data_IF_945145432162
#
_entry.id   IF_945145432162
#
_cell.length_a   1.000
_cell.length_b   1.000
_cell.length_c   1.000
_cell.angle_alpha   90.00
_cell.angle_beta   90.00
_cell.angle_gamma   90.00
#
_symmetry.space_group_name_H-M   'P 1'
#
loop_
_entity.id
_entity.type
_entity.pdbx_description
1 polymer ?
#
# COMPACT_ATOMS: atom_id res chain seq x y z
N UNK A 1 -6.81 37.30 23.61
CA UNK A 1 -6.21 36.17 24.00
C UNK A 1 -7.33 35.03 23.71
N UNK A 2 -7.49 34.52 22.07
CA UNK A 2 -7.94 33.31 22.25
C UNK A 2 -7.92 32.11 23.07
N UNK A 3 -9.08 31.64 23.85
CA UNK A 3 -8.22 30.36 24.50
C UNK A 3 -8.25 29.52 23.58
N UNK A 4 -7.37 28.89 23.47
CA UNK A 4 -6.89 27.36 22.76
C UNK A 4 -8.20 26.08 23.17
N UNK A 5 -8.95 25.95 22.40
CA UNK A 5 -9.58 24.61 22.90
C UNK A 5 -9.14 23.52 22.52
N UNK A 6 -8.31 23.06 22.61
CA UNK A 6 -7.52 21.80 22.27
C UNK A 6 -8.29 20.70 23.22
N UNK A 7 -9.11 19.60 22.87
CA UNK A 7 -9.20 18.53 22.57
C UNK A 7 -8.47 17.76 22.23
N UNK A 8 -7.07 17.21 22.90
CA UNK A 8 -6.52 16.38 22.64
C UNK A 8 -6.75 15.01 22.16
N UNK A 9 -7.66 14.56 22.71
CA UNK A 9 -8.89 13.27 22.16
C UNK A 9 -9.02 13.14 21.08
N UNK A 10 -9.48 14.40 20.54
CA UNK A 10 -10.28 14.58 19.21
C UNK A 10 -8.85 14.20 18.13
N UNK A 11 -7.95 14.40 17.89
CA UNK A 11 -6.39 13.87 17.47
C UNK A 11 -6.40 12.73 17.57
N UNK A 12 -6.50 12.01 18.49
CA UNK A 12 -6.59 10.39 18.77
C UNK A 12 -8.22 9.34 18.25
N UNK A 13 -8.86 10.25 18.41
CA UNK A 13 -10.03 9.73 17.78
C UNK A 13 -10.08 9.78 16.29
N UNK A 14 -9.82 10.64 15.69
CA UNK A 14 -9.52 10.79 14.23
C UNK A 14 -8.57 10.14 13.74
N UNK A 15 -6.93 9.66 14.29
CA UNK A 15 -5.85 9.05 14.32
C UNK A 15 -6.45 7.33 14.29
N UNK A 16 -7.61 7.30 14.84
CA UNK A 16 -7.89 5.51 14.89
C UNK A 16 -9.18 5.62 14.00
N UNK A 17 -10.04 6.71 13.70
CA UNK A 17 -10.26 6.44 11.94
C UNK A 17 -9.57 5.91 10.66
N UNK A 18 -8.02 6.90 10.84
CA UNK A 18 -7.46 6.90 9.65
C UNK A 18 -6.65 5.39 9.66
N UNK A 19 -6.19 5.20 10.69
CA UNK A 19 -5.48 3.76 10.53
C UNK A 19 -6.61 2.60 10.25
N UNK A 20 -8.05 2.54 10.45
CA UNK A 20 -8.99 2.12 10.51
C UNK A 20 -9.21 1.95 8.93
N UNK A 21 -9.36 3.18 8.38
CA UNK A 21 -9.53 3.07 6.80
C UNK A 21 -8.32 2.57 5.99
N UNK A 22 -7.07 3.11 6.61
CA UNK A 22 -6.16 2.28 5.81
C UNK A 22 -5.88 0.83 5.85
N UNK A 23 -6.14 0.30 6.91
CA UNK A 23 -5.91 -1.35 7.36
C UNK A 23 -7.16 -1.75 6.17
N UNK A 24 -8.24 -1.27 6.35
CA UNK A 24 -9.22 -2.01 5.85
C UNK A 24 -9.14 -1.53 4.13
N UNK A 25 -9.18 -0.77 3.76
CA UNK A 25 -8.47 -0.38 2.16
C UNK A 25 -7.54 -1.19 1.47
N UNK A 26 -6.35 -1.16 2.44
CA UNK A 26 -5.18 -2.19 1.70
C UNK A 26 -5.69 -3.38 2.24
N UNK A 27 -6.22 -4.12 2.87
CA UNK A 27 -6.95 -5.32 2.85
C UNK A 27 -7.63 -5.68 1.70
N UNK A 28 -8.48 -4.70 1.61
CA UNK A 28 -9.22 -4.77 0.22
C UNK A 28 -9.12 -5.13 -0.73
N UNK A 29 -7.83 -4.41 -0.99
CA UNK A 29 -6.67 -4.38 -2.48
C UNK A 29 -6.16 -5.18 -2.21
N UNK A 30 -5.39 -5.89 -1.08
CA UNK A 30 -4.31 -7.07 -1.22
C UNK A 30 -5.58 -8.27 -1.72
N UNK A 31 -6.54 -8.79 -1.00
CA UNK A 31 -7.77 -9.48 -1.59
C UNK A 31 -7.88 -9.57 -2.75
N UNK A 32 -8.44 -8.60 -3.88
CA UNK A 32 -8.81 -7.56 -5.17
C UNK A 32 -7.37 -8.32 -5.87
N UNK A 33 -6.22 -7.72 -5.58
CA UNK A 33 -4.93 -7.92 -6.36
C UNK A 33 -4.87 -9.57 -6.78
N UNK A 34 -4.64 -10.47 -5.42
CA UNK A 34 -4.99 -11.56 -5.44
C UNK A 34 -5.47 -12.52 -6.24
N UNK A 35 -7.11 -11.73 -6.46
CA UNK A 35 -8.32 -12.23 -7.23
C UNK A 35 -8.11 -12.81 -8.59
N UNK A 36 -6.81 -11.62 -9.19
CA UNK A 36 -6.74 -11.84 -10.76
C UNK A 36 -6.71 -13.20 -11.35
N UNK A 37 -5.59 -13.99 -10.40
CA UNK A 37 -5.34 -15.40 -11.14
C UNK A 37 -4.53 -15.34 -12.29
N UNK A 38 -5.42 -16.23 -13.03
CA UNK A 38 -4.59 -16.14 -14.80
C UNK A 38 -5.64 -15.51 -15.41
N UNK A 39 -5.43 -13.81 -15.56
CA UNK A 39 -5.67 -13.17 -16.31
C UNK A 39 -4.52 -12.60 -17.00
N UNK A 40 -3.46 -13.97 -17.59
CA UNK A 40 -2.39 -13.32 -18.30
C UNK A 40 -2.86 -13.41 -19.86
N UNK A 41 -2.50 -12.56 -20.69
CA UNK A 41 -2.78 -12.61 -22.50
C UNK A 41 -4.34 -12.49 -22.41
N UNK A 42 -5.37 -11.87 -21.51
CA UNK A 42 -6.44 -11.61 -21.97
C UNK A 42 -7.19 -11.37 -23.23
N UNK A 43 -6.06 -9.93 -23.07
CA UNK A 43 -6.62 -8.96 -24.69
C UNK A 43 -6.03 -9.35 -26.19
N UNK A 44 -5.31 -10.61 -26.05
CA UNK A 44 -4.74 -11.04 -27.12
C UNK A 44 -3.44 -10.23 -27.60
N UNK A 45 -2.62 -10.91 -28.60
CA UNK A 45 -1.82 -10.59 -28.93
C UNK A 45 -1.39 -10.03 -30.11
N UNK A 46 -2.10 -9.77 -30.90
CA UNK A 46 -2.24 -9.18 -32.06
C UNK A 46 -3.77 -7.73 -32.35
N UNK A 47 -3.32 -6.32 -33.10
CA UNK A 47 -4.32 -5.75 -33.86
C UNK A 47 -4.80 -4.89 -32.47
N UNK A 48 -5.61 -3.86 -32.82
CA UNK A 48 -6.60 -3.48 -31.26
C UNK A 48 -6.43 -4.02 -29.83
N UNK A 49 -6.77 -5.31 -30.15
CA UNK A 49 -6.71 -5.86 -28.95
C UNK A 49 -5.28 -5.75 -28.02
N UNK A 50 -3.97 -6.48 -28.77
CA UNK A 50 -2.96 -5.24 -27.88
C UNK A 50 -2.64 -3.81 -27.96
N UNK A 51 -2.84 -3.42 -28.74
CA UNK A 51 -2.69 -1.73 -28.29
C UNK A 51 -3.98 -1.34 -27.44
N UNK A 52 -4.99 -2.11 -26.82
CA UNK A 52 -6.27 -1.80 -25.65
C UNK A 52 -5.33 -2.54 -24.12
N UNK A 53 -4.03 -3.59 -24.82
CA UNK A 53 -4.00 -4.38 -23.58
C UNK A 53 -2.71 -3.51 -22.85
N UNK A 54 -1.72 -2.87 -23.99
CA UNK A 54 -0.78 -1.80 -23.57
C UNK A 54 -1.36 -0.93 -22.72
N UNK A 55 -2.13 -0.08 -22.92
CA UNK A 55 -3.37 0.79 -22.18
C UNK A 55 -3.82 0.24 -21.15
N UNK A 56 -3.99 -0.64 -20.80
CA UNK A 56 -5.02 -1.09 -19.97
C UNK A 56 -3.53 -1.89 -18.70
N UNK A 57 -2.74 -2.18 -19.30
CA UNK A 57 -1.52 -2.88 -18.72
C UNK A 57 -1.11 -0.73 -17.61
N UNK A 58 -0.93 -0.27 -18.14
CA UNK A 58 -0.28 1.19 -17.93
C UNK A 58 -1.61 1.78 -16.62
N UNK A 59 -2.82 1.60 -16.81
CA UNK A 59 -3.41 2.16 -16.51
C UNK A 59 -3.87 1.21 -15.38
N UNK A 60 -3.48 0.05 -15.07
CA UNK A 60 -3.35 -1.31 -14.36
C UNK A 60 -2.79 -0.52 -13.50
N UNK A 61 -1.51 -0.16 -13.56
CA UNK A 61 -0.60 0.04 -12.84
C UNK A 61 -0.57 1.59 -12.10
N UNK A 62 -0.82 2.54 -12.68
CA UNK A 62 -1.34 3.95 -11.81
C UNK A 62 -2.62 3.21 -11.44
N UNK A 63 -3.45 2.59 -11.31
CA UNK A 63 -4.32 2.61 -10.40
C UNK A 63 -3.74 1.94 -9.23
N UNK A 64 -2.70 0.40 -9.02
CA UNK A 64 -2.04 -0.24 -8.36
C UNK A 64 -0.86 1.05 -7.36
N UNK A 65 -0.28 1.94 -8.16
CA UNK A 65 0.34 2.72 -7.29
C UNK A 65 -0.24 3.82 -6.43
N UNK A 66 -1.21 4.27 -7.16
CA UNK A 66 -2.30 5.25 -6.73
C UNK A 66 -2.79 4.99 -5.63
N UNK A 67 -3.19 2.97 -5.31
CA UNK A 67 -3.64 2.31 -3.87
C UNK A 67 -3.26 2.19 -3.10
N UNK A 68 -1.51 1.98 -3.04
CA UNK A 68 -0.78 1.74 -2.15
C UNK A 68 -0.34 3.33 -1.49
N UNK A 69 0.08 4.31 -2.86
CA UNK A 69 -0.03 5.47 -1.93
C UNK A 69 -1.12 5.84 -1.38
N UNK A 70 -2.12 6.39 -1.54
CA UNK A 70 -3.20 6.38 -0.61
C UNK A 70 -3.12 5.83 0.76
N UNK A 71 -3.01 4.58 0.93
CA UNK A 71 -3.17 3.62 1.70
C UNK A 71 -1.93 4.10 2.77
N UNK A 72 -0.54 4.27 2.16
CA UNK A 72 0.52 5.17 3.15
C UNK A 72 0.38 6.32 3.19
N UNK A 73 -0.28 6.94 2.54
CA UNK A 73 -0.65 8.80 3.10
C UNK A 73 -1.52 8.36 4.36
N UNK A 74 -2.62 7.95 4.54
CA UNK A 74 -3.24 7.82 5.36
C UNK A 74 -2.99 6.99 6.84
N UNK A 75 -2.16 5.89 6.48
CA UNK A 75 -1.37 5.23 7.51
C UNK A 75 -0.19 6.51 8.13
N UNK A 76 0.32 7.11 7.27
CA UNK A 76 1.17 8.25 7.57
C UNK A 76 0.78 9.42 8.49
N UNK A 77 -0.67 9.73 8.09
CA UNK A 77 -1.73 10.93 8.55
C UNK A 77 -2.12 10.50 9.59
N UNK A 78 -2.20 8.92 10.40
CA UNK A 78 -2.88 8.58 11.64
C UNK A 78 -1.51 8.50 12.27
N UNK A 79 -0.36 8.77 11.91
CA UNK A 79 0.66 8.90 13.35
C UNK A 79 1.54 10.55 13.28
N UNK A 80 0.99 11.21 12.34
CA UNK A 80 0.92 12.65 12.36
C UNK A 80 -0.15 13.29 13.55
N UNK A 81 -1.25 12.52 13.48
CA UNK A 81 -2.48 12.96 14.39
C UNK A 81 -2.39 12.50 15.67
N UNK A 82 -1.62 11.66 16.02
CA UNK A 82 -1.23 10.52 17.05
C UNK A 82 -0.41 11.87 17.87
N UNK A 83 0.47 12.16 17.12
CA UNK A 83 1.66 12.86 17.51
C UNK A 83 1.15 14.21 17.97
N UNK A 84 0.39 14.90 17.32
CA UNK A 84 -0.65 16.48 17.55
C UNK A 84 -0.97 15.84 18.81
N UNK A 85 -2.02 14.94 18.32
CA UNK A 85 -2.81 14.56 19.88
C UNK A 85 -1.95 14.40 21.13
N UNK A 86 -0.37 14.07 21.31
CA UNK A 86 0.37 13.48 22.11
C UNK A 86 1.15 15.47 22.54
N UNK A 87 1.26 16.20 21.58
CA UNK A 87 1.94 17.06 21.89
C UNK A 87 0.87 18.20 22.80
N UNK A 88 -0.47 18.47 22.05
CA UNK A 88 -1.35 18.93 22.69
C UNK A 88 -1.58 18.82 24.33
N UNK A 89 -1.52 17.28 24.64
CA UNK A 89 -1.53 16.63 25.77
C UNK A 89 -0.61 16.89 26.60
N UNK A 90 0.52 17.00 26.32
CA UNK A 90 1.90 16.93 27.02
C UNK A 90 2.07 18.49 27.08
N UNK A 91 1.45 19.11 26.67
CA UNK A 91 1.19 20.82 26.89
C UNK A 91 0.09 21.30 27.64
N UNK A 92 -0.92 20.30 27.66
CA UNK A 92 -1.94 20.73 28.92
C UNK A 92 -1.39 19.73 30.19
N UNK A 93 -0.50 18.98 30.28
CA UNK A 93 0.08 18.13 31.52
C UNK A 93 0.26 18.79 32.68
N UNK A 94 -0.34 19.27 33.64
CA UNK A 94 -0.02 19.37 35.19
C UNK A 94 0.42 18.12 35.89
N UNK A 95 1.69 18.36 36.37
CA UNK A 95 2.71 17.21 37.34
C UNK A 95 2.51 17.19 38.69
N UNK A 96 1.31 18.92 38.97
CA UNK A 96 1.00 18.49 40.47
C UNK A 96 -0.97 17.76 40.15
N UNK A 97 -0.71 17.76 39.24
CA UNK A 97 -2.66 16.81 39.14
C UNK A 97 -2.57 15.92 39.56
N UNK A 98 -1.85 14.73 39.26
CA UNK A 98 -1.77 13.28 40.02
C UNK A 98 -2.00 12.45 38.96
N UNK A 99 -2.58 13.12 37.50
CA UNK A 99 -2.73 12.34 36.43
C UNK A 99 -1.27 11.67 35.81
N UNK A 100 -1.55 10.48 35.20
CA UNK A 100 0.23 10.12 34.85
C UNK A 100 0.36 11.28 33.61
N UNK A 101 1.94 11.32 33.35
CA UNK A 101 1.91 12.02 32.27
C UNK A 101 1.79 11.33 30.74
N UNK A 102 1.48 12.49 30.08
CA UNK A 102 0.69 11.50 28.68
C UNK A 102 1.97 10.38 27.91
N UNK A 103 1.81 9.25 27.42
CA UNK A 103 2.65 8.72 26.80
C UNK A 103 2.95 8.72 25.61
N UNK A 104 4.43 8.69 24.83
CA UNK A 104 4.69 9.14 23.94
C UNK A 104 4.13 7.61 22.96
N UNK A 105 3.08 8.34 22.13
CA UNK A 105 2.93 7.36 21.02
C UNK A 105 3.54 6.72 19.83
N UNK A 106 3.32 4.97 19.74
CA UNK A 106 4.29 4.42 18.72
C UNK A 106 3.99 5.21 17.75
N UNK A 107 5.83 5.42 16.80
CA UNK A 107 5.42 5.93 15.25
C UNK A 107 5.93 4.63 14.44
N UNK A 108 5.83 3.22 14.78
CA UNK A 108 5.51 2.37 13.62
C UNK A 108 4.36 1.76 13.11
N UNK A 109 4.59 2.10 12.07
CA UNK A 109 3.26 1.88 10.83
C UNK A 109 2.48 0.48 11.00
N UNK A 110 1.38 0.91 10.83
CA UNK A 110 0.25 -0.20 10.68
C UNK A 110 0.43 -1.31 9.85
N UNK A 111 0.84 -1.19 9.55
CA UNK A 111 1.46 -2.29 8.14
C UNK A 111 3.29 -2.30 7.80
N UNK A 112 3.59 -3.47 6.87
CA UNK A 112 4.55 -3.35 6.38
C UNK A 112 4.59 -4.14 5.16
N UNK A 113 5.27 -3.33 3.92
CA UNK A 113 4.79 -3.98 2.89
C UNK A 113 6.45 -4.39 2.62
N UNK A 114 6.57 -5.48 2.05
CA UNK A 114 8.05 -6.28 1.60
C UNK A 114 7.86 -6.01 0.06
N UNK A 115 8.93 -5.75 -0.44
CA UNK A 115 8.99 -5.70 -1.96
C UNK A 115 8.33 -6.73 -2.65
N UNK A 116 8.88 -7.89 -2.06
CA UNK A 116 8.26 -9.48 -2.26
C UNK A 116 6.66 -9.60 -2.34
N UNK A 117 5.31 -8.41 -1.98
CA UNK A 117 4.71 -8.64 -1.34
C UNK A 117 4.06 -7.89 -2.76
N UNK A 118 4.68 -6.26 -2.85
CA UNK A 118 4.57 -5.42 -3.56
C UNK A 118 4.09 -6.01 -5.10
N UNK A 119 5.41 -6.79 -5.38
CA UNK A 119 5.89 -7.85 -7.04
C UNK A 119 4.49 -8.69 -6.89
N UNK A 120 3.86 -9.51 -6.15
CA UNK A 120 3.09 -10.74 -5.77
C UNK A 120 1.35 -9.56 -6.07
N UNK A 121 1.50 -8.48 -6.01
CA UNK A 121 0.05 -7.73 -6.23
C UNK A 121 0.18 -7.31 -7.43
N UNK A 122 0.55 -7.52 -8.25
CA UNK A 122 1.05 -6.23 -9.58
C UNK A 122 -0.12 -7.90 -10.05
N UNK A 123 -0.78 -6.39 -11.29
CA UNK A 123 -1.79 -7.17 -12.02
C UNK A 123 -1.21 -7.80 -13.31
N UNK A 124 -1.64 -9.20 -13.63
CA UNK A 124 -0.86 -9.85 -15.20
C UNK A 124 -0.96 -8.96 -16.16
N UNK A 125 0.41 -9.49 -16.96
CA UNK A 125 -0.08 -8.57 -17.93
C UNK A 125 -1.35 -9.31 -19.00
N UNK A 126 -1.64 -7.95 -19.87
CA UNK A 126 -2.86 -8.75 -20.72
C UNK A 126 -2.71 -8.55 -22.06
N UNK A 127 -1.62 -8.17 -22.89
CA UNK A 127 -1.07 -8.46 -23.99
C UNK A 127 -0.01 -9.71 -24.09
N UNK A 128 -0.85 -10.57 -24.94
CA UNK A 128 -0.16 -11.58 -25.58
C UNK A 128 -1.38 -12.95 -25.94
N UNK A 129 -0.58 -14.19 -25.51
CA UNK A 129 -1.27 -15.77 -25.79
C UNK A 129 -0.28 -16.05 -27.56
N UNK A 130 -1.22 -17.40 -27.74
CA UNK A 130 -1.19 -17.86 -28.73
C UNK A 130 -1.05 -16.88 -30.34
N UNK A 131 -1.77 -16.39 -30.32
CA UNK A 131 -1.76 -15.67 -31.50
C UNK A 131 -2.82 -16.33 -32.38
N UNK A 132 -3.99 -17.33 -31.79
CA UNK A 132 -4.98 -18.10 -32.15
C UNK A 132 -5.92 -17.39 -32.48
N UNK A 133 -6.72 -16.75 -32.73
CA UNK A 133 -7.59 -16.41 -32.59
C UNK A 133 -9.03 -17.14 -32.63
N UNK A 134 -8.65 -17.36 -34.64
CA UNK A 134 -9.76 -18.46 -35.28
C UNK A 134 -9.24 -20.03 -35.01
N UNK A 135 -8.03 -19.85 -34.34
CA UNK A 135 -7.52 -21.23 -34.63
C UNK A 135 -7.29 -21.99 -33.57
N UNK A 136 -8.51 -22.66 -33.28
CA UNK A 136 -8.02 -24.34 -33.83
C UNK A 136 -9.26 -25.02 -34.37
N UNK A 137 -9.47 -24.83 -35.54
CA UNK A 137 -10.44 -25.71 -36.27
C UNK A 137 -10.96 -25.67 -37.69
N UNK A 138 -9.74 -25.83 -38.54
CA UNK A 138 -9.76 -25.91 -39.69
C UNK A 138 -9.87 -24.92 -40.47
N UNK A 139 -9.82 -23.38 -40.03
CA UNK A 139 -9.51 -22.48 -41.08
C UNK A 139 -7.62 -22.43 -41.16
N UNK A 140 -7.09 -22.51 -42.25
CA UNK A 140 -6.23 -22.62 -43.12
C UNK A 140 -6.29 -21.03 -43.99
N UNK A 141 -7.46 -20.39 -43.78
CA UNK A 141 -8.03 -19.19 -44.21
C UNK A 141 -7.41 -18.19 -43.70
N UNK A 142 -6.98 -18.29 -42.18
CA UNK A 142 -6.42 -16.88 -41.30
C UNK A 142 -4.65 -16.69 -42.60
N UNK A 143 -4.42 -17.96 -43.00
CA UNK A 143 -3.12 -17.49 -44.11
C UNK A 143 -3.31 -17.01 -45.01
N UNK A 144 -5.00 -17.17 -45.80
CA UNK A 144 -5.25 -16.38 -47.51
C UNK A 144 -5.62 -14.87 -47.02
N UNK A 145 -6.39 -14.63 -45.69
CA UNK A 145 -6.74 -13.52 -45.74
C UNK A 145 -5.94 -12.61 -45.32
N UNK A 146 -4.59 -13.19 -44.41
CA UNK A 146 -3.49 -12.11 -44.52
C UNK A 146 -4.04 -10.96 -43.32
N UNK A 147 -5.27 -10.94 -42.26
CA UNK A 147 -5.48 -10.23 -41.66
C UNK A 147 -5.46 -10.60 -40.60
N UNK A 148 -4.79 -10.24 -39.31
CA UNK A 148 -4.63 -10.63 -38.27
C UNK A 148 -6.11 -10.83 -37.50
N UNK A 149 -6.36 -11.79 -36.88
CA UNK A 149 -7.88 -11.93 -36.35
C UNK A 149 -7.34 -11.98 -34.94
N UNK A 150 -7.95 -10.89 -34.34
CA UNK A 150 -8.20 -10.79 -32.72
C UNK A 150 -8.34 -11.85 -31.61
N UNK A 151 -7.59 -12.26 -30.69
CA UNK A 151 -7.01 -13.14 -30.58
C UNK A 151 -7.72 -13.40 -28.28
N UNK A 152 -8.00 -12.10 -28.02
CA UNK A 152 -8.47 -11.78 -26.91
C UNK A 152 -8.96 -13.09 -26.01
N UNK A 153 -9.07 -13.52 -24.51
CA UNK A 153 -9.77 -14.26 -24.16
C UNK A 153 -10.87 -13.55 -23.19
N UNK A 154 -11.81 -13.58 -23.72
CA UNK A 154 -13.45 -13.32 -23.07
C UNK A 154 -13.68 -13.74 -21.44
N UNK A 155 -13.48 -14.78 -21.37
CA UNK A 155 -13.51 -15.52 -19.76
C UNK A 155 -12.46 -14.76 -19.22
N UNK A 156 -11.41 -14.67 -19.72
CA UNK A 156 -10.07 -13.46 -18.59
C UNK A 156 -10.27 -12.00 -18.61
N UNK A 157 -11.54 -11.47 -19.65
CA UNK A 157 -11.72 -10.35 -19.70
C UNK A 157 -12.99 -9.96 -18.53
N UNK A 158 -13.50 -11.02 -18.91
CA UNK A 158 -14.78 -11.43 -17.83
C UNK A 158 -14.28 -11.30 -16.43
N UNK A 159 -13.78 -11.96 -16.01
CA UNK A 159 -13.16 -12.12 -14.74
C UNK A 159 -12.20 -11.09 -14.06
N UNK A 160 -11.26 -10.09 -15.11
CA UNK A 160 -10.80 -9.28 -14.74
C UNK A 160 -11.65 -8.23 -14.29
N UNK A 161 -12.66 -7.57 -15.31
CA UNK A 161 -13.91 -6.75 -14.71
C UNK A 161 -14.23 -7.34 -13.60
N UNK A 162 -14.55 -8.02 -13.39
CA UNK A 162 -15.38 -8.89 -12.02
C UNK A 162 -14.49 -8.48 -10.79
N UNK A 163 -12.94 -9.05 -11.04
CA UNK A 163 -12.20 -8.41 -10.12
C UNK A 163 -12.25 -6.92 -9.44
N UNK A 164 -12.04 -5.95 -10.78
CA UNK A 164 -12.28 -4.64 -10.67
C UNK A 164 -13.46 -3.89 -9.95
N UNK A 165 -14.48 -4.66 -10.71
CA UNK A 165 -15.68 -4.20 -9.86
C UNK A 165 -15.83 -4.51 -8.42
N UNK A 166 -15.23 -6.04 -8.34
CA UNK A 166 -15.40 -6.21 -6.51
C UNK A 166 -14.47 -5.53 -5.74
N UNK A 167 -13.38 -4.53 -6.15
CA UNK A 167 -13.08 -3.64 -5.87
C UNK A 167 -14.01 -2.00 -5.73
N UNK A 168 -14.27 -1.59 -6.59
CA UNK A 168 -15.36 -0.29 -6.94
C UNK A 168 -16.29 -0.96 -5.77
N UNK A 169 -17.02 -2.36 -5.81
CA UNK A 169 -18.07 -2.04 -4.89
C UNK A 169 -17.83 -2.45 -3.96
N UNK A 170 -16.30 -2.51 -2.88
CA UNK A 170 -16.09 -3.62 -1.54
C UNK A 170 -16.78 -1.99 -0.27
N UNK A 171 -17.04 -2.99 0.51
CA UNK A 171 -17.72 -1.86 1.72
C UNK A 171 -16.71 -1.29 2.39
N UNK A 172 -15.41 -1.82 2.27
CA UNK A 172 -14.09 -0.89 3.11
C UNK A 172 -13.74 0.03 1.78
N UNK A 173 -14.02 0.06 1.01
CA UNK A 173 -13.45 1.04 -0.25
C UNK A 173 -14.52 2.00 -0.79
N UNK A 174 -15.63 1.64 -0.25
CA UNK A 174 -16.86 2.76 -0.74
C UNK A 174 -16.95 3.08 0.31
N UNK A 175 -17.20 3.08 1.82
CA UNK A 175 -17.29 3.64 3.18
C UNK A 175 -15.63 4.84 3.36
N UNK A 176 -14.86 4.34 2.76
CA UNK A 176 -13.66 5.06 3.08
C UNK A 176 -13.68 6.79 3.36
N UNK A 177 -14.05 6.93 2.41
CA UNK A 177 -14.54 8.41 1.95
C UNK A 177 -15.37 9.25 2.82
N UNK A 178 -16.68 8.05 3.54
CA UNK A 178 -17.56 9.19 4.76
C UNK A 178 -16.49 9.05 5.72
N UNK A 179 -15.94 8.07 6.23
CA UNK A 179 -14.91 7.88 7.47
C UNK A 179 -14.26 8.51 7.43
N UNK A 180 -13.21 9.37 6.60
CA UNK A 180 -12.17 10.45 6.37
C UNK A 180 -12.79 11.71 6.58
N UNK A 181 -14.59 11.60 5.79
CA UNK A 181 -15.05 13.17 6.46
C UNK A 181 -15.40 13.09 7.81
N UNK A 182 -16.03 12.08 8.41
CA UNK A 182 -16.07 12.21 9.94
C UNK A 182 -15.22 12.63 10.37
N UNK A 183 -13.95 12.11 10.31
CA UNK A 183 -12.51 12.41 10.88
C UNK A 183 -12.20 14.19 10.50
N UNK A 184 -12.39 14.47 9.45
CA UNK A 184 -12.39 15.78 9.38
C UNK A 184 -13.29 16.94 10.21
N UNK A 185 -14.60 16.80 10.32
CA UNK A 185 -15.71 16.52 10.67
C UNK A 185 -15.36 17.24 12.44
N UNK A 186 -14.56 16.61 12.81
CA UNK A 186 -14.12 16.51 14.35
C UNK A 186 -13.49 17.96 14.67
N UNK A 187 -12.43 18.31 13.46
CA UNK A 187 -11.20 19.49 13.33
C UNK A 187 -12.81 20.92 13.55
N UNK A 188 -14.13 20.58 12.76
CA UNK A 188 -14.68 22.19 12.93
C UNK A 188 -14.71 22.46 14.38
N UNK A 189 -14.72 22.12 15.61
CA UNK A 189 -15.20 22.82 16.49
C UNK A 189 -13.88 23.06 17.25
N UNK A 190 -12.60 22.73 17.02
CA UNK A 190 -11.41 22.42 17.49
C UNK A 190 -10.69 23.86 17.07
N UNK A 191 -10.30 24.72 18.22
CA UNK A 191 -9.54 26.11 17.76
C UNK A 191 -7.90 25.81 17.73
N UNK A 192 -7.86 25.68 16.86
CA UNK A 192 -6.10 25.44 17.14
C UNK A 192 -5.27 25.18 15.46
N UNK A 193 -3.83 26.03 15.85
CA UNK A 193 -3.30 27.11 14.30
C UNK A 193 -3.55 25.87 13.28
N UNK A 194 -3.09 24.34 14.27
CA UNK A 194 -3.57 22.94 13.04
C UNK A 194 -4.35 22.49 13.03
N UNK A 195 -5.66 23.01 13.15
CA UNK A 195 -7.02 22.52 12.84
C UNK A 195 -6.86 22.48 11.22
N UNK A 196 -7.34 23.26 10.73
CA UNK A 196 -7.54 23.69 9.43
C UNK A 196 -6.68 22.77 8.33
N UNK A 197 -5.70 22.92 8.23
CA UNK A 197 -4.69 22.13 7.61
C UNK A 197 -4.86 20.41 8.08
N UNK A 198 -5.74 20.44 8.93
CA UNK A 198 -6.11 18.86 9.48
C UNK A 198 -7.15 18.70 8.34
N UNK A 199 -8.14 19.42 8.49
CA UNK A 199 -9.18 19.40 8.08
C UNK A 199 -9.26 19.29 6.10
N UNK A 200 -8.31 20.13 5.71
CA UNK A 200 -8.18 20.24 4.45
C UNK A 200 -7.43 19.26 3.84
N UNK A 201 -6.04 18.78 4.53
CA UNK A 201 -5.70 17.39 3.89
C UNK A 201 -6.18 15.83 4.42
N UNK A 202 -7.93 15.95 5.04
CA UNK A 202 -8.50 14.84 5.25
C UNK A 202 -9.52 14.48 4.48
N UNK A 203 -9.39 15.90 3.83
CA UNK A 203 -10.53 16.26 3.34
C UNK A 203 -10.00 15.80 1.28
N UNK A 204 -8.96 16.36 0.91
CA UNK A 204 -8.36 15.88 0.33
C UNK A 204 -7.74 13.91 0.10
N UNK A 205 -7.60 13.62 1.09
CA UNK A 205 -7.70 11.97 1.17
C UNK A 205 -9.06 11.62 0.77
N UNK A 206 -10.23 12.04 1.09
CA UNK A 206 -11.42 11.39 1.19
C UNK A 206 -11.88 11.76 -0.62
N UNK A 207 -11.28 12.67 -1.06
CA UNK A 207 -11.26 13.18 -2.85
C UNK A 207 -10.87 11.86 -3.06
N UNK A 208 -9.53 11.52 -2.78
CA UNK A 208 -8.78 10.51 -3.53
C UNK A 208 -9.29 9.28 -3.19
N UNK A 209 -10.00 8.52 -2.11
CA UNK A 209 -10.74 7.24 -1.81
C UNK A 209 -11.60 7.11 -2.76
N UNK A 210 -12.82 8.18 -3.24
CA UNK A 210 -13.81 8.48 -3.53
C UNK A 210 -13.60 8.36 -5.34
N UNK A 211 -12.02 8.80 -5.67
CA UNK A 211 -11.69 8.89 -7.11
C UNK A 211 -11.06 7.09 -7.44
N UNK A 212 -10.39 6.91 -6.49
CA UNK A 212 -9.75 5.42 -6.47
C UNK A 212 -11.09 4.46 -6.66
N UNK A 213 -12.16 4.42 -5.57
CA UNK A 213 -13.53 3.81 -5.85
C UNK A 213 -13.90 4.17 -7.48
N UNK A 214 -13.98 5.35 -7.67
CA UNK A 214 -14.63 5.76 -9.38
C UNK A 214 -13.23 4.53 -10.37
N UNK A 215 -11.99 4.80 -10.23
CA UNK A 215 -11.28 4.07 -11.02
C UNK A 215 -11.25 2.78 -11.07
N UNK A 216 -11.68 1.82 -10.28
CA UNK A 216 -11.70 0.45 -9.89
C UNK A 216 -13.28 0.58 -10.83
N UNK A 217 -14.30 0.91 -11.15
CA UNK A 217 -15.33 1.30 -11.61
C UNK A 217 -15.00 1.07 -13.17
N UNK A 218 -14.10 2.42 -13.72
CA UNK A 218 -13.72 2.84 -14.93
C UNK A 218 -13.00 1.22 -15.49
N UNK A 219 -11.89 0.72 -14.57
CA UNK A 219 -11.24 -0.53 -15.06
C UNK A 219 -12.19 -1.62 -15.58
N UNK A 220 -13.26 -1.69 -14.16
CA UNK A 220 -14.11 -3.09 -14.87
C UNK A 220 -14.84 -2.88 -15.99
N UNK A 221 -15.33 -1.62 -16.38
CA UNK A 221 -16.26 -1.20 -17.39
C UNK A 221 -15.23 -1.41 -18.75
N UNK A 222 -14.31 -0.84 -18.88
CA UNK A 222 -13.11 -0.85 -20.05
C UNK A 222 -12.84 -2.63 -20.21
N UNK A 223 -12.72 -3.42 -19.12
CA UNK A 223 -12.55 -4.94 -19.47
C UNK A 223 -14.00 -5.48 -20.03
N UNK A 224 -15.40 -4.65 -19.81
CA UNK A 224 -16.65 -5.36 -20.25
C UNK A 224 -16.84 -4.79 -21.43
N UNK A 225 -16.45 -3.34 -21.50
CA UNK A 225 -16.53 -3.11 -23.21
C UNK A 225 -15.59 -3.86 -24.34
N UNK A 226 -14.60 -4.06 -23.58
CA UNK A 226 -13.81 -4.96 -24.62
C UNK A 226 -14.20 -6.08 -24.61
N UNK A 227 -14.20 -6.85 -23.80
CA UNK A 227 -15.14 -8.45 -23.86
C UNK A 227 -16.33 -8.23 -25.11
N UNK A 228 -17.41 -7.38 -24.83
CA UNK A 228 -18.48 -7.11 -25.94
C UNK A 228 -17.87 -7.11 -27.16
N UNK A 229 -16.87 -6.40 -27.42
CA UNK A 229 -16.55 -5.77 -28.76
C UNK A 229 -15.65 -7.44 -29.23
N UNK A 230 -14.94 -8.24 -28.58
CA UNK A 230 -14.43 -9.38 -29.29
C UNK A 230 -15.30 -10.58 -28.88
N UNK A 231 -17.43 -10.12 -28.65
CA UNK A 231 -17.80 -11.33 -28.61
C UNK A 231 -19.06 -10.84 -29.70
N UNK A 232 -18.97 -9.30 -30.05
CA UNK A 232 -20.00 -8.86 -30.98
C UNK A 232 -18.80 -10.11 -32.44
N UNK A 233 -17.34 -9.37 -32.40
CA UNK A 233 -16.26 -9.78 -33.49
C UNK A 233 -16.49 -11.37 -33.93
N UNK A 234 -16.50 -12.10 -32.23
CA UNK A 234 -16.62 -13.53 -32.86
C UNK A 234 -17.84 -14.27 -33.53
N UNK A 235 -18.95 -13.26 -33.28
CA UNK A 235 -20.18 -13.81 -33.46
C UNK A 235 -20.61 -13.46 -34.89
N UNK A 236 -20.59 -11.88 -35.52
CA UNK A 236 -20.54 -11.98 -36.62
C UNK A 236 -19.45 -12.86 -37.77
N UNK A 237 -18.02 -13.61 -36.96
CA UNK A 237 -16.94 -14.02 -37.99
C UNK A 237 -17.91 -15.72 -38.19
N UNK A 238 -18.74 -16.16 -36.62
CA UNK A 238 -19.56 -17.18 -37.09
C UNK A 238 -20.50 -17.52 -38.04
N UNK A 239 -21.31 -15.90 -37.93
CA UNK A 239 -22.50 -15.81 -38.99
C UNK A 239 -21.76 -16.06 -40.89
N UNK A 240 -20.45 -15.18 -40.89
CA UNK A 240 -20.33 -15.18 -41.63
C UNK A 240 -19.49 -16.83 -42.78
N UNK A 241 -19.19 -17.10 -41.85
CA UNK A 241 -18.79 -18.60 -41.80
C UNK A 241 -20.11 -19.49 -41.89
N UNK A 242 -21.08 -19.45 -41.27
CA UNK A 242 -22.17 -20.28 -41.77
C UNK A 242 -22.74 -20.03 -43.09
N UNK A 243 -22.70 -18.59 -43.58
CA UNK A 243 -23.24 -17.99 -44.71
C UNK A 243 -21.76 -18.56 -46.01
N UNK A 244 -20.88 -18.68 -45.73
CA UNK A 244 -19.99 -19.22 -46.44
C UNK A 244 -20.14 -20.53 -47.03
N UNK A 245 -20.41 -21.60 -45.71
CA UNK A 245 -20.59 -22.67 -46.03
C UNK A 245 -22.36 -23.20 -46.65
N UNK A 246 -23.36 -22.41 -46.28
CA UNK A 246 -24.45 -22.51 -47.43
C UNK A 246 -24.00 -22.18 -48.62
N UNK A 247 -23.58 -20.92 -49.09
CA UNK A 247 -23.13 -20.58 -50.36
C UNK A 247 -22.35 -21.89 -51.50
N UNK A 248 -21.12 -22.36 -50.65
CA UNK A 248 -20.78 -23.60 -51.31
C UNK A 248 -21.82 -24.27 -51.20
N UNK A 249 -22.09 -24.99 -50.42
CA UNK A 249 -23.48 -26.33 -50.54
C UNK A 249 -24.45 -25.56 -51.63
N UNK A 250 -24.80 -24.70 -51.78
CA UNK A 250 -25.84 -23.86 -53.43
C UNK A 250 -25.26 -24.52 -54.20
N UNK A 251 -23.90 -23.37 -54.71
CA UNK A 251 -23.10 -24.05 -55.73
C UNK A 251 -22.73 -25.09 -56.29
N UNK A 252 -22.33 -25.93 -55.21
CA UNK A 252 -22.04 -27.20 -55.61
C UNK A 252 -22.98 -28.48 -55.63
N UNK A 253 -24.55 -27.95 -55.55
CA UNK A 253 -25.67 -29.05 -55.50
C UNK A 253 -25.72 -29.28 -57.40
N UNK A 254 -25.38 -28.83 -58.13
CA UNK A 254 -25.12 -29.45 -59.52
C UNK A 254 -24.05 -30.88 -59.81
N UNK A 255 -23.36 -31.06 -58.90
CA UNK A 255 -22.05 -32.37 -58.68
C UNK A 255 -22.30 -32.52 -57.41
N UNK A 256 -22.44 -33.49 -56.80
CA UNK A 256 -21.81 -34.49 -55.70
C UNK A 256 -21.75 -33.96 -53.98
N UNK A 257 -23.03 -33.48 -53.91
CA UNK A 257 -23.26 -32.46 -52.73
C UNK A 257 -23.00 -32.77 -51.15
N UNK A 258 -22.61 -33.97 -50.79
CA UNK A 258 -22.54 -34.42 -49.12
C UNK A 258 -21.29 -34.45 -48.59
N UNK A 259 -20.46 -34.40 -49.26
CA UNK A 259 -18.88 -34.44 -48.89
C UNK A 259 -17.90 -33.20 -48.64
N UNK A 260 -18.71 -31.66 -49.63
CA UNK A 260 -17.96 -30.58 -49.36
C UNK A 260 -18.41 -29.79 -48.37
N UNK A 261 -19.94 -30.17 -48.33
CA UNK A 261 -20.04 -28.97 -47.03
C UNK A 261 -20.22 -29.59 -45.72
N UNK A 262 -19.94 -31.15 -45.49
CA UNK A 262 -19.17 -31.18 -44.40
C UNK A 262 -17.99 -30.60 -44.08
N UNK A 263 -17.04 -30.76 -45.07
CA UNK A 263 -15.86 -30.50 -44.73
C UNK A 263 -15.23 -28.64 -44.39
N UNK A 264 -16.16 -28.27 -44.93
CA UNK A 264 -16.60 -26.06 -44.73
C UNK A 264 -17.05 -26.28 -43.41
N UNK A 265 -17.95 -27.26 -42.71
CA UNK A 265 -18.64 -26.73 -41.77
C UNK A 265 -18.31 -27.91 -40.26
N UNK A 266 -17.17 -28.98 -40.78
CA UNK A 266 -16.54 -29.75 -39.86
C UNK A 266 -15.07 -29.93 -39.72
N UNK A 267 -14.63 -28.73 -39.24
CA UNK A 267 -12.96 -29.16 -39.08
C UNK A 267 -11.84 -29.58 -39.89
N UNK A 268 -12.00 -29.03 -40.90
CA UNK A 268 -10.49 -29.05 -41.75
C UNK A 268 -10.64 -30.66 -42.68
N UNK A 269 -10.97 -30.12 -43.95
CA UNK A 269 -10.65 -31.88 -44.65
C UNK A 269 -10.06 -30.69 -46.06
N UNK A 270 -8.61 -30.76 -46.27
CA UNK A 270 -7.94 -30.75 -47.42
C UNK A 270 -8.23 -31.57 -48.34
N UNK A 271 -8.29 -30.98 -49.43
CA UNK A 271 -8.90 -31.72 -50.80
C UNK A 271 -10.28 -32.33 -51.05
N UNK A 272 -11.48 -31.64 -51.15
CA UNK A 272 -12.18 -32.24 -52.06
C UNK A 272 -12.26 -31.81 -53.30
N UNK A 273 -12.03 -33.38 -54.28
CA UNK A 273 -11.91 -32.77 -55.40
C UNK A 273 -13.17 -32.11 -56.14
N UNK A 274 -13.18 -31.09 -56.99
CA UNK A 274 -14.10 -30.27 -57.32
C UNK A 274 -13.56 -30.28 -58.60
N UNK A 275 -14.19 -30.58 -59.72
CA UNK A 275 -14.19 -30.43 -61.13
C UNK A 275 -13.61 -28.92 -61.07
N UNK A 276 -12.71 -28.88 -62.06
CA UNK A 276 -12.48 -27.82 -62.83
C UNK A 276 -12.84 -26.82 -62.84
N UNK A 277 -14.01 -26.81 -63.46
CA UNK A 277 -15.34 -25.70 -63.58
C UNK A 277 -15.84 -25.11 -61.83
N UNK A 278 -16.22 -25.85 -61.30
CA UNK A 278 -16.89 -25.69 -60.30
C UNK A 278 -15.57 -25.04 -59.17
N UNK A 279 -14.28 -25.46 -59.75
CA UNK A 279 -13.83 -24.92 -58.38
C UNK A 279 -12.72 -23.20 -58.68
N UNK A 280 -13.73 -22.83 -60.11
CA UNK A 280 -13.76 -21.43 -59.76
C UNK A 280 -14.32 -20.38 -59.47
N UNK A 281 -15.95 -21.01 -59.30
CA UNK A 281 -16.58 -20.10 -58.48
C UNK A 281 -16.63 -20.45 -57.02
N UNK A 282 -16.59 -21.74 -56.70
CA UNK A 282 -16.08 -22.03 -55.34
C UNK A 282 -15.14 -20.80 -54.97
N UNK A 283 -14.07 -20.79 -55.40
CA UNK A 283 -12.87 -19.60 -55.06
C UNK A 283 -13.40 -18.06 -54.93
N UNK A 284 -14.26 -17.99 -55.93
CA UNK A 284 -14.92 -16.09 -55.64
C UNK A 284 -15.85 -16.47 -55.22
N UNK A 285 -16.32 -17.15 -54.46
CA UNK A 285 -17.29 -16.89 -53.10
C UNK A 285 -16.27 -17.15 -51.62
N UNK A 286 -15.00 -17.81 -51.71
CA UNK A 286 -14.12 -17.50 -50.48
C UNK A 286 -13.65 -16.23 -50.30
N UNK A 287 -13.23 -15.75 -51.57
CA UNK A 287 -12.10 -14.42 -51.87
C UNK A 287 -13.34 -13.12 -51.47
N UNK A 288 -15.17 -13.03 -51.59
CA UNK A 288 -15.61 -12.57 -51.41
C UNK A 288 -16.21 -12.75 -50.00
N UNK A 289 -16.04 -13.94 -49.31
CA UNK A 289 -16.20 -13.82 -48.00
C UNK A 289 -15.01 -13.45 -46.79
N UNK A 290 -13.77 -13.76 -47.64
CA UNK A 290 -12.57 -13.05 -47.25
C UNK A 290 -12.52 -11.54 -46.93
N UNK A 291 -13.27 -10.75 -47.81
CA UNK A 291 -13.52 -9.59 -47.99
C UNK A 291 -14.57 -9.27 -46.66
N UNK A 292 -15.39 -9.86 -46.87
CA UNK A 292 -16.42 -10.02 -45.77
C UNK A 292 -15.82 -9.83 -44.27
N UNK A 293 -15.12 -11.00 -43.78
CA UNK A 293 -14.31 -10.71 -42.79
C UNK A 293 -13.39 -9.63 -42.39
N UNK A 294 -12.57 -9.25 -43.38
CA UNK A 294 -12.26 -8.25 -43.46
C UNK A 294 -12.65 -6.64 -43.25
N UNK A 295 -14.10 -6.57 -43.33
CA UNK A 295 -14.96 -5.57 -43.09
C UNK A 295 -15.39 -5.56 -41.89
N UNK A 296 -15.89 -7.10 -41.26
CA UNK A 296 -15.87 -7.71 -40.13
C UNK A 296 -14.84 -7.09 -38.88
N UNK A 297 -13.99 -7.63 -39.15
CA UNK A 297 -12.44 -6.95 -38.24
C UNK A 297 -12.26 -5.45 -37.83
N UNK A 298 -12.43 -5.17 -39.28
CA UNK A 298 -12.42 -3.39 -39.62
C UNK A 298 -13.28 -2.94 -38.91
N UNK A 299 -14.87 -3.38 -38.94
CA UNK A 299 -15.83 -3.23 -38.04
C UNK A 299 -16.06 -3.08 -36.67
N UNK A 300 -15.31 -4.43 -36.03
CA UNK A 300 -15.16 -4.74 -34.77
C UNK A 300 -14.47 -3.11 -33.83
N UNK A 301 -15.67 -3.14 -33.04
CA UNK A 301 -15.42 -1.80 -32.12
C UNK A 301 -14.39 -2.24 -31.11
N UNK A 302 -13.19 -2.71 -31.30
CA UNK A 302 -12.02 -3.10 -30.33
C UNK A 302 -11.58 -2.11 -30.37
N UNK A 303 -11.57 -1.42 -28.81
CA UNK A 303 -10.94 -0.19 -28.29
C UNK A 303 -9.30 -0.49 -28.50
N UNK A 304 -8.72 0.79 -28.15
CA UNK A 304 -7.39 0.87 -28.97
C UNK A 304 -7.16 1.24 -27.39
N UNK A 305 -7.92 2.08 -25.97
CA UNK A 305 -7.21 2.81 -25.25
C UNK A 305 -8.48 2.77 -23.82
N UNK A 306 -7.97 2.47 -22.85
CA UNK A 306 -8.80 2.47 -21.38
C UNK A 306 -8.29 3.90 -21.04
N UNK A 307 -9.50 4.36 -21.00
CA UNK A 307 -9.62 5.93 -19.84
C UNK A 307 -9.98 5.58 -18.26
N UNK A 308 -9.22 6.34 -17.55
CA UNK A 308 -9.41 6.00 -16.04
C UNK A 308 -9.05 7.67 -16.33
N UNK A 309 -10.64 8.34 -15.55
CA UNK A 309 -10.44 9.97 -15.44
C UNK A 309 -10.34 10.84 -14.23
N UNK A 310 -10.76 9.41 -13.26
CA UNK A 310 -10.63 9.98 -11.78
C UNK A 310 -9.24 9.98 -11.50
N UNK A 311 -8.41 9.60 -11.87
CA UNK A 311 -6.97 9.34 -11.68
C UNK A 311 -6.03 10.64 -12.15
N UNK A 312 -6.27 11.77 -12.17
CA UNK A 312 -5.91 12.76 -12.80
C UNK A 312 -4.59 13.16 -11.79
N UNK A 313 -3.62 14.32 -12.66
CA UNK A 313 -2.41 14.58 -12.17
C UNK A 313 -2.75 15.52 -10.83
N UNK A 314 -3.51 16.27 -10.93
CA UNK A 314 -3.96 17.30 -9.47
C UNK A 314 -4.16 16.20 -8.21
N UNK A 315 -4.85 15.12 -9.04
CA UNK A 315 -5.50 14.08 -7.45
C UNK A 315 -4.21 13.01 -7.18
N UNK A 316 -3.07 12.87 -8.15
CA UNK A 316 -2.19 12.04 -8.02
C UNK A 316 -0.90 12.80 -7.01
N UNK A 317 -1.00 14.01 -7.27
CA UNK A 317 0.09 15.11 -6.99
C UNK A 317 -0.60 15.61 -5.23
N UNK A 318 -1.88 15.74 -5.20
CA UNK A 318 -2.39 15.74 -3.79
C UNK A 318 -1.78 14.52 -2.86
N UNK A 319 -1.95 13.26 -2.93
CA UNK A 319 -1.94 12.15 -2.32
C UNK A 319 0.02 12.32 -2.41
N UNK A 320 0.36 12.43 -3.54
CA UNK A 320 2.39 12.63 -3.22
C UNK A 320 2.44 13.40 -2.15
N UNK A 321 2.08 14.92 -2.11
CA UNK A 321 1.59 15.87 -0.97
C UNK A 321 2.07 15.67 0.53
N UNK A 322 0.79 15.15 0.37
CA UNK A 322 0.68 14.54 1.82
C UNK A 322 1.38 13.08 2.39
N UNK A 323 1.97 12.39 1.20
CA UNK A 323 2.38 11.33 1.39
C UNK A 323 3.81 11.69 1.81
N UNK A 324 4.44 12.31 1.17
CA UNK A 324 5.97 13.62 1.53
C UNK A 324 5.95 14.18 2.73
N UNK A 325 4.71 14.33 3.12
CA UNK A 325 5.12 15.38 4.27
C UNK A 325 4.58 14.30 5.73
N UNK A 326 3.91 13.86 5.23
CA UNK A 326 3.91 12.53 6.70
C UNK A 326 4.97 11.85 6.85
N UNK A 327 6.17 11.59 5.62
CA UNK A 327 7.62 11.14 5.46
C UNK A 327 8.08 11.88 6.52
N UNK A 328 8.05 13.47 5.99
CA UNK A 328 8.95 14.20 6.53
C UNK A 328 8.90 14.44 8.03
N UNK A 329 8.00 14.32 8.08
CA UNK A 329 7.65 14.46 10.07
C UNK A 329 7.93 13.28 11.07
N UNK A 330 7.95 12.07 10.30
CA UNK A 330 8.03 10.88 10.74
C UNK A 330 9.83 10.47 10.92
N UNK A 331 10.77 10.88 9.58
CA UNK A 331 11.94 11.31 10.03
C UNK A 331 12.44 12.41 11.06
N UNK A 332 11.62 13.97 10.76
CA UNK A 332 12.04 14.46 11.82
C UNK A 332 11.97 13.69 13.48
N UNK A 333 10.58 13.21 13.70
CA UNK A 333 10.54 12.78 15.03
C UNK A 333 11.42 11.35 15.44
N UNK A 334 11.78 11.25 14.24
CA UNK A 334 12.80 9.90 14.63
C UNK A 334 14.12 10.59 15.18
N UNK A 335 14.61 11.68 14.24
CA UNK A 335 15.69 12.44 14.47
C UNK A 335 15.78 13.50 16.22
N UNK A 336 14.22 13.49 16.77
CA UNK A 336 13.98 14.08 17.95
C UNK A 336 14.34 13.10 18.79
N UNK A 337 13.74 12.07 18.65
CA UNK A 337 14.22 10.81 19.26
C UNK A 337 15.65 10.24 19.84
N UNK A 338 15.97 10.31 18.58
CA UNK A 338 17.62 10.08 18.81
C UNK A 338 18.36 11.46 19.00
N UNK A 339 17.77 12.49 19.60
CA UNK A 339 18.37 13.70 20.19
C UNK A 339 19.02 13.00 21.21
N UNK A 340 20.18 12.96 21.19
CA UNK A 340 20.90 12.90 22.50
C UNK A 340 20.43 14.48 23.73
N UNK A 341 20.30 13.57 24.93
CA UNK A 341 19.92 14.96 26.27
C UNK A 341 21.26 16.15 26.20
N UNK A 342 21.19 17.50 26.17
CA UNK A 342 22.06 18.09 26.21
C UNK A 342 23.40 17.67 28.07
N UNK A 343 24.03 18.10 28.06
CA UNK A 343 24.76 17.87 29.34
C UNK A 343 23.94 18.71 30.46
N UNK A 344 23.65 19.67 30.15
CA UNK A 344 22.45 20.33 31.26
C UNK A 344 21.17 20.07 31.22
N UNK A 345 20.31 19.20 30.32
CA UNK A 345 19.18 18.65 30.78
C UNK A 345 19.30 16.96 31.47
N UNK A 346 20.78 16.54 31.29
CA UNK A 346 20.97 15.52 31.92
C UNK A 346 21.39 15.87 33.45
N UNK A 347 22.23 16.94 33.76
CA UNK A 347 22.69 17.62 34.89
C UNK A 347 21.14 17.77 35.92
N UNK A 348 20.38 18.63 35.09
CA UNK A 348 18.83 18.99 36.18
C UNK A 348 18.04 17.68 36.04
N UNK A 349 18.07 16.49 35.48
CA UNK A 349 17.87 15.62 35.67
C UNK A 349 18.07 14.58 36.87
N UNK A 350 19.22 14.28 37.40
CA UNK A 350 20.21 13.71 37.52
C UNK A 350 19.88 14.80 39.20
N UNK A 351 20.28 16.15 39.18
CA UNK A 351 19.91 17.00 40.26
C UNK A 351 18.37 16.36 40.94
N UNK A 352 17.37 16.70 40.15
CA UNK A 352 16.08 16.12 40.53
C UNK A 352 16.04 15.05 40.91
N UNK A 353 16.50 13.77 40.78
CA UNK A 353 16.40 12.80 41.14
C UNK A 353 17.24 12.54 42.09
N UNK A 354 18.18 13.07 42.59
CA UNK A 354 18.89 13.08 44.05
C UNK A 354 18.30 14.22 44.98
N UNK A 355 18.14 15.22 44.65
CA UNK A 355 16.98 15.68 45.63
C UNK A 355 15.83 15.08 46.47
N UNK A 356 15.28 14.24 45.70
CA UNK A 356 14.15 13.48 46.11
C UNK A 356 14.52 12.22 46.40
N UNK A 357 15.90 11.81 45.88
CA UNK A 357 16.29 10.69 47.08
C UNK A 357 16.93 11.11 47.70
N UNK A 358 17.77 12.45 48.43
CA UNK A 358 17.68 12.98 49.74
C UNK A 358 16.92 13.02 50.74
N UNK A 359 15.74 13.14 50.45
CA UNK A 359 14.46 13.11 51.59
C UNK A 359 14.15 11.97 51.85
N UNK A 360 14.56 10.38 51.66
CA UNK A 360 14.51 9.20 52.00
C UNK A 360 15.16 9.08 52.94
N UNK A 361 15.08 8.54 54.32
CA UNK A 361 15.38 8.17 55.25
C UNK A 361 16.86 7.31 54.79
N UNK A 362 17.89 7.14 55.78
CA UNK A 362 19.46 6.34 54.91
C UNK A 362 18.70 5.18 55.24
N UNK A 363 18.89 3.84 54.32
CA UNK A 363 18.79 2.43 54.30
C UNK A 363 17.82 1.82 53.99
N UNK A 364 16.52 3.03 53.78
CA UNK A 364 14.78 2.64 53.30
C UNK A 364 14.72 2.99 51.19
N UNK A 365 15.40 2.61 50.80
CA UNK A 365 15.42 2.18 49.41
C UNK A 365 15.95 3.45 48.64
N UNK A 366 17.00 4.24 48.88
CA UNK A 366 17.25 5.29 48.41
C UNK A 366 18.16 4.91 46.68
N UNK A 367 18.80 3.72 46.77
CA UNK A 367 19.75 3.23 45.36
C UNK A 367 18.20 2.39 44.44
N UNK A 368 17.48 1.85 45.29
CA UNK A 368 16.44 1.38 44.48
C UNK A 368 15.21 2.65 43.57
N UNK A 369 15.19 3.53 44.27
CA UNK A 369 14.60 4.68 43.73
C UNK A 369 15.22 5.53 42.65
N UNK A 370 16.42 5.61 42.67
CA UNK A 370 17.44 5.80 41.54
C UNK A 370 17.43 4.97 40.53
N UNK A 371 17.38 3.54 41.05
CA UNK A 371 17.19 2.80 39.63
C UNK A 371 15.85 3.13 38.97
N UNK A 372 14.67 3.25 39.74
CA UNK A 372 13.29 3.33 39.09
C UNK A 372 13.21 4.48 38.09
N UNK A 373 13.46 5.47 39.05
CA UNK A 373 13.65 6.93 38.90
C UNK A 373 14.35 6.77 36.65
N UNK A 374 15.24 6.47 37.31
CA UNK A 374 16.26 6.57 36.03
C UNK A 374 15.76 5.69 34.61
N UNK A 375 15.37 4.43 34.95
CA UNK A 375 15.00 3.27 34.10
C UNK A 375 13.45 3.89 33.59
N UNK A 376 12.81 4.61 34.19
CA UNK A 376 11.50 5.33 33.76
C UNK A 376 11.94 6.41 32.55
N UNK A 377 13.33 6.98 32.41
CA UNK A 377 13.09 7.82 31.31
C UNK A 377 14.27 7.35 30.09
N UNK A 378 14.43 6.41 29.96
CA UNK A 378 14.34 5.42 28.88
C UNK A 378 16.15 5.58 28.29
N UNK A 379 16.75 6.23 28.88
CA UNK A 379 18.17 6.94 28.79
C UNK A 379 19.51 5.58 27.96
N UNK A 380 19.97 6.45 26.70
CA UNK A 380 20.97 6.08 25.99
C UNK A 380 22.18 5.19 27.44
N UNK A 381 23.05 4.67 27.41
CA UNK A 381 24.06 4.05 28.39
C UNK A 381 24.61 4.98 28.80
N UNK A 382 25.25 6.33 28.49
CA UNK A 382 25.82 7.27 28.63
C UNK A 382 25.25 8.41 29.59
N UNK A 383 24.30 8.49 29.11
CA UNK A 383 22.76 9.39 29.88
C UNK A 383 22.61 9.03 31.09
N UNK A 384 22.09 7.83 31.18
CA UNK A 384 21.72 6.94 32.13
C UNK A 384 23.11 7.01 33.42
N UNK A 385 24.03 6.86 32.81
CA UNK A 385 25.55 6.97 33.40
C UNK A 385 25.46 7.97 34.07
N UNK A 386 25.58 9.17 33.47
CA UNK A 386 25.65 10.89 34.02
C UNK A 386 24.66 10.64 34.30
N UNK A 387 23.19 11.07 34.20
CA UNK A 387 21.77 11.00 35.48
C UNK A 387 22.40 10.36 36.94
N UNK A 388 22.37 8.83 36.47
CA UNK A 388 22.77 8.04 38.15
C UNK A 388 23.88 8.57 38.71
N UNK A 389 25.01 9.08 37.72
CA UNK A 389 26.19 9.86 39.18
C UNK A 389 25.68 11.20 39.63
N UNK A 390 25.32 11.72 38.71
CA UNK A 390 24.71 13.43 39.29
C UNK A 390 23.86 12.88 40.58
N UNK A 391 22.61 11.91 40.38
CA UNK A 391 22.05 11.48 41.07
C UNK A 391 22.27 10.88 42.20
N UNK A 392 23.24 10.30 42.60
CA UNK A 392 24.29 9.86 43.54
C UNK A 392 24.86 10.64 44.16
N UNK A 393 25.77 11.92 43.54
CA UNK A 393 26.46 12.79 44.46
C UNK A 393 25.47 13.64 45.01
N UNK A 394 24.24 13.44 44.87
CA UNK A 394 23.35 14.62 45.72
C UNK A 394 22.61 13.23 47.07
N UNK A 395 21.96 12.53 46.48
CA UNK A 395 20.98 11.42 47.33
C UNK A 395 21.76 10.81 47.75
N UNK A 396 23.12 10.41 47.11
CA UNK A 396 24.12 8.70 48.60
C UNK A 396 24.57 9.90 49.58
N UNK A 397 24.93 11.32 49.22
CA UNK A 397 26.22 11.81 49.85
C UNK A 397 27.78 11.56 49.29
N UNK A 398 27.46 11.89 47.59
CA UNK A 398 28.53 11.47 47.09
C UNK A 398 28.81 10.29 45.79
N UNK A 399 29.30 10.63 44.81
CA UNK A 399 30.05 9.60 43.51
C UNK A 399 31.25 9.35 43.71
N UNK A 400 31.90 8.27 43.70
CA UNK A 400 33.37 7.79 43.07
C UNK A 400 33.38 7.68 41.20
N UNK A 401 32.19 8.19 40.69
CA UNK A 401 32.21 8.52 39.71
C UNK A 401 32.10 7.28 38.61
N UNK A 402 32.19 7.63 37.00
CA UNK A 402 31.97 6.53 36.39
C UNK A 402 33.05 5.60 35.84
N UNK A 403 33.41 4.38 36.20
CA UNK A 403 33.85 3.90 35.63
C UNK A 403 33.24 2.75 34.04
N UNK A 404 34.18 2.67 33.17
CA UNK A 404 33.38 2.10 31.86
C UNK A 404 34.76 0.56 31.69
N UNK A 405 34.01 -0.38 31.89
CA UNK A 405 34.45 -1.79 32.12
C UNK A 405 35.34 -2.39 30.81
N UNK A 406 35.86 -3.34 30.98
CA UNK A 406 36.17 -3.94 29.29
C UNK A 406 35.07 -4.55 28.36
N UNK A 407 33.95 -5.09 28.80
CA UNK A 407 32.79 -5.23 28.24
C UNK A 407 32.01 -4.31 28.04
N UNK A 408 32.33 -3.19 28.17
CA UNK A 408 31.43 -1.57 27.59
C UNK A 408 30.21 -1.53 28.71
N UNK A 409 30.24 -2.39 29.45
CA UNK A 409 29.09 -1.92 30.44
C UNK A 409 29.97 -0.58 31.65
N UNK A 410 28.90 0.07 31.78
CA UNK A 410 29.41 1.29 32.65
C UNK A 410 28.76 0.99 34.52
N UNK A 411 29.85 1.31 34.94
CA UNK A 411 29.28 1.24 36.58
C UNK A 411 29.42 2.71 37.23
N UNK A 412 28.63 3.29 38.12
CA UNK A 412 28.31 4.59 38.72
C UNK A 412 28.69 3.50 40.15
N UNK A 413 30.44 4.39 40.88
CA UNK A 413 31.00 3.99 41.99
C UNK A 413 30.20 4.58 43.02
N UNK A 414 30.14 4.18 44.56
CA UNK A 414 29.91 4.92 45.24
C UNK A 414 31.29 5.73 46.20
N UNK A 415 31.22 6.94 46.87
CA UNK A 415 32.44 7.54 47.11
C UNK A 415 33.53 6.61 47.92
N UNK A 416 32.82 5.57 48.20
CA UNK A 416 34.07 4.77 49.42
C UNK A 416 33.38 3.17 48.84
N UNK A 417 34.30 2.53 48.53
CA UNK A 417 34.14 1.34 48.51
C UNK A 417 33.99 0.41 49.37
N UNK A 418 33.82 0.26 50.81
CA UNK A 418 33.33 -0.10 51.87
C UNK A 418 31.95 -0.39 51.62
N UNK A 419 31.04 0.38 50.70
CA UNK A 419 29.23 0.10 50.72
C UNK A 419 29.48 -1.17 50.14
N UNK A 420 29.85 -1.82 49.01
CA UNK A 420 29.81 -2.97 48.46
C UNK A 420 28.72 -3.03 47.32
N UNK A 421 28.05 -1.68 47.44
CA UNK A 421 26.96 -1.46 46.09
C UNK A 421 27.03 -0.27 45.53
N UNK A 422 26.76 -0.53 44.14
CA UNK A 422 26.74 0.19 42.91
C UNK A 422 25.83 0.31 42.08
N UNK A 423 26.07 0.80 40.73
CA UNK A 423 24.75 1.51 39.98
C UNK A 423 25.84 0.42 38.75
N UNK A 424 25.20 -0.96 38.21
CA UNK A 424 25.75 -1.09 37.13
C UNK A 424 24.57 -0.73 35.78
N UNK A 425 25.37 -0.31 34.43
CA UNK A 425 24.42 0.11 33.67
C UNK A 425 24.95 -0.19 32.28
N UNK A 426 23.83 -1.14 31.75
CA UNK A 426 23.58 -2.24 30.93
C UNK A 426 23.66 -1.36 29.54
N UNK A 427 24.27 -1.79 28.36
CA UNK A 427 24.30 -1.51 26.97
C UNK A 427 22.95 -1.09 26.47
N UNK A 428 21.78 -1.54 26.68
CA UNK A 428 20.54 -0.59 26.67
C UNK A 428 19.83 0.83 27.53
N UNK A 429 20.57 0.58 28.62
CA UNK A 429 20.91 2.20 28.96
C UNK A 429 20.20 1.57 30.31
N UNK A 430 19.76 0.32 30.65
CA UNK A 430 19.25 -0.09 31.89
C UNK A 430 19.81 0.25 33.57
N UNK A 431 19.52 0.71 34.12
CA UNK A 431 20.80 0.31 35.63
C UNK A 431 20.28 -0.68 36.49
N UNK A 432 20.77 -1.02 37.39
CA UNK A 432 20.86 -2.30 37.84
C UNK A 432 21.51 -2.18 38.85
N UNK A 433 21.33 -3.22 40.50
CA UNK A 433 21.45 -2.77 41.32
C UNK A 433 23.18 -3.99 40.91
N UNK A 434 24.52 -3.86 41.63
CA UNK A 434 25.34 -4.52 41.82
C UNK A 434 25.91 -4.51 43.19
N UNK A 435 25.93 -5.77 43.87
CA UNK A 435 26.58 -6.08 45.26
C UNK A 435 27.77 -7.02 45.03
N UNK A 436 28.74 -6.26 46.06
CA UNK A 436 30.23 -7.18 45.53
C UNK A 436 31.23 -6.67 45.80
N UNK A 437 32.99 -7.05 45.76
CA UNK A 437 33.87 -5.88 45.78
C UNK A 437 34.07 -4.99 44.54
N UNK A 438 34.03 -3.66 45.43
CA UNK A 438 33.97 -2.99 44.29
C UNK A 438 35.38 -2.44 44.25
N UNK A 439 36.84 -2.58 44.71
CA UNK A 439 38.10 -2.49 44.49
C UNK A 439 38.25 -2.66 42.94
N UNK A 440 38.21 -3.54 42.65
CA UNK A 440 38.64 -4.13 41.14
C UNK A 440 37.91 -3.43 40.28
N UNK A 441 37.28 -2.54 40.37
CA UNK A 441 36.46 -1.63 39.21
C UNK A 441 37.48 0.18 39.58
N UNK A 442 38.51 0.34 40.34
CA UNK A 442 38.50 1.60 40.52
C UNK A 442 39.43 1.92 39.67
N UNK A 443 40.69 0.92 38.73
CA UNK A 443 41.46 1.16 37.98
C UNK A 443 40.81 1.31 36.65
N UNK A 444 38.90 1.50 36.65
CA UNK A 444 38.42 1.65 35.08
C UNK A 444 37.84 3.49 35.22
N UNK A 445 38.07 3.32 36.35
CA UNK A 445 37.70 5.18 36.83
C UNK A 445 38.32 6.19 35.77
N UNK A 446 37.39 7.02 34.89
CA UNK A 446 38.21 8.01 33.85
C UNK A 446 38.01 9.74 34.76
#
# INVERSE_FOLDING_TARGET
MTVLDVAPQVYYDAADICAKVSGDLFTAFKTGMASFGDTTNMAGSIGDGKIWAESYDQQAKDVYTMSIDLVIAIDGYTQVLRQAGYNHALADYDAASGQPEPAAPSTVPSFTLSAQELVSLLVPPSAGGPGRGLIDDGLDLATKVGIPIPDGDTVKLSHSGDVWNSLATNASVTSAAGELERAAAMFEQITSPDANFIDEDLRELKGACDDLAGAYGEMAQACRDQKQAHDDLRTELKNLLDQLAKEIATEVAVSLALSVAASVVSFGVGAAAVAAKTAVAVAKIIDKFVDLIRIAVKAAKLKTAVTVTRLNAARKAAVQRIKDLTTKLVEKLKTLVKRKKSPQELESLGQQIGEEVAQIPRGSGQLDTIISRVNELHLSQDEAAAVTNKASEIGLTGSGGIATLPNGTKMVLPTYTSVRKAFLINADGTVVKYEGDLEQFLQYIR
#
